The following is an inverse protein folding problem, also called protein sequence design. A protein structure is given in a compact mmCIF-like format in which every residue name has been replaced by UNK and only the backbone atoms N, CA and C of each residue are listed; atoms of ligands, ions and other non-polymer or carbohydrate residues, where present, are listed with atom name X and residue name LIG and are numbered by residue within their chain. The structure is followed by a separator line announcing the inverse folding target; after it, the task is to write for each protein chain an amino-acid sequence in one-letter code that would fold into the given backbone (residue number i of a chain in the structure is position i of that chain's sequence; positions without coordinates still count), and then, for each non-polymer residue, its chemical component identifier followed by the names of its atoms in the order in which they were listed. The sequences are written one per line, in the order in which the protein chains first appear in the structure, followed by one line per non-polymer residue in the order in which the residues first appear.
data_IF_273144094390
#
_entry.id   IF_273144094390
#
_cell.length_a   1.000
_cell.length_b   1.000
_cell.length_c   1.000
_cell.angle_alpha   90.00
_cell.angle_beta   90.00
_cell.angle_gamma   90.00
#
_symmetry.space_group_name_H-M   'P 1'
#
loop_
_entity.id
_entity.type
_entity.pdbx_description
1 polymer ?
#
# COMPACT_ATOMS: atom_id res chain seq x y z
N UNK A 1 -6.04 2.13 -2.46
CA UNK A 1 -4.63 2.17 -3.03
C UNK A 1 -5.40 2.30 -4.94
N UNK A 2 -4.77 2.68 -6.22
CA UNK A 2 -5.26 2.43 -6.87
C UNK A 2 -3.81 1.88 -7.91
N UNK A 3 -3.74 1.23 -8.66
CA UNK A 3 -2.61 1.11 -9.93
C UNK A 3 -2.96 1.93 -11.15
N UNK A 4 -1.64 3.05 -11.09
CA UNK A 4 -1.94 3.82 -12.32
C UNK A 4 -1.23 4.03 -13.57
N UNK A 5 0.05 2.77 -13.11
CA UNK A 5 0.85 2.67 -14.22
C UNK A 5 2.17 1.64 -13.64
N UNK A 6 2.32 0.82 -15.15
CA UNK A 6 3.08 -0.54 -14.67
C UNK A 6 4.79 0.31 -14.74
N UNK A 7 5.74 -0.49 -13.88
CA UNK A 7 6.92 0.42 -13.80
C UNK A 7 7.79 -0.26 -14.80
N UNK A 8 8.39 -0.26 -15.67
CA UNK A 8 9.11 -1.11 -16.86
C UNK A 8 10.63 -1.12 -16.53
N UNK A 9 11.38 0.12 -15.60
CA UNK A 9 12.30 0.28 -15.04
C UNK A 9 12.40 0.41 -13.73
N UNK A 10 12.68 -0.60 -12.55
CA UNK A 10 12.83 -0.54 -11.27
C UNK A 10 14.33 0.22 -10.87
N UNK A 11 14.80 0.58 -12.14
CA UNK A 11 16.48 0.62 -11.35
C UNK A 11 16.65 2.09 -11.32
N UNK A 12 15.84 2.85 -11.61
CA UNK A 12 15.73 4.22 -10.89
C UNK A 12 15.51 4.70 -9.99
N UNK A 13 15.02 3.61 -9.03
CA UNK A 13 14.13 3.38 -7.90
C UNK A 13 15.46 2.84 -6.78
N UNK A 14 16.43 3.14 -7.03
CA UNK A 14 17.55 2.72 -6.57
C UNK A 14 17.93 1.44 -6.17
N UNK A 15 19.17 0.97 -5.60
CA UNK A 15 19.81 -0.57 -5.58
C UNK A 15 18.50 -1.47 -4.48
N UNK A 16 18.46 -0.49 -3.33
CA UNK A 16 17.43 -1.81 -2.53
C UNK A 16 16.01 -2.06 -3.39
N UNK A 17 15.25 -0.86 -3.77
CA UNK A 17 14.65 -1.36 -4.82
C UNK A 17 14.29 -2.32 -5.86
N UNK A 18 15.03 -2.28 -6.37
CA UNK A 18 15.51 -2.63 -7.78
C UNK A 18 16.53 -4.15 -6.95
N UNK A 19 16.77 -4.88 -6.04
CA UNK A 19 17.02 -6.08 -5.38
C UNK A 19 16.04 -6.80 -5.39
N UNK A 20 14.78 -5.96 -4.51
CA UNK A 20 14.05 -6.78 -4.49
C UNK A 20 12.50 -6.55 -5.58
N UNK A 21 12.46 -5.97 -6.44
CA UNK A 21 11.34 -6.15 -7.61
C UNK A 21 12.08 -6.63 -8.60
N UNK A 22 13.38 -6.77 -9.17
CA UNK A 22 14.29 -6.93 -10.32
C UNK A 22 13.59 -8.52 -10.63
N UNK A 23 12.83 -8.66 -11.77
CA UNK A 23 12.16 -9.67 -12.32
C UNK A 23 10.61 -10.00 -12.23
N UNK A 24 10.19 -9.11 -11.11
CA UNK A 24 8.96 -8.91 -10.89
C UNK A 24 7.98 -7.52 -11.61
N UNK A 25 6.84 -7.81 -11.98
CA UNK A 25 5.84 -7.05 -12.29
C UNK A 25 5.77 -5.85 -11.09
N UNK A 26 6.18 -4.63 -11.96
CA UNK A 26 6.02 -3.69 -10.42
C UNK A 26 4.87 -2.53 -11.04
N UNK A 27 4.24 -2.00 -9.63
CA UNK A 27 2.96 -1.28 -10.53
C UNK A 27 3.21 0.02 -9.21
N UNK A 28 3.01 1.58 -10.18
CA UNK A 28 2.97 2.46 -9.29
C UNK A 28 1.39 2.17 -8.49
N UNK A 29 1.25 2.67 -7.47
CA UNK A 29 -0.28 2.65 -6.53
C UNK A 29 -0.39 4.05 -6.15
N UNK A 30 -1.18 4.78 -6.51
CA UNK A 30 -2.11 6.22 -5.74
C UNK A 30 -2.74 6.06 -4.52
N UNK A 31 -2.48 6.67 -3.56
CA UNK A 31 -4.11 6.44 -2.97
C UNK A 31 -5.57 7.15 -3.67
N UNK A 32 -6.53 6.19 -3.53
CA UNK A 32 -7.80 7.49 -3.63
C UNK A 32 -8.10 7.67 -2.19
N UNK A 33 -8.07 8.91 -2.59
CA UNK A 33 -8.18 10.35 -1.84
C UNK A 33 -9.37 9.62 -0.71
N UNK A 34 -9.39 9.49 0.55
CA UNK A 34 -10.49 9.33 1.18
C UNK A 34 -11.43 10.52 1.34
N UNK A 35 -12.71 9.80 0.84
CA UNK A 35 -13.67 10.62 0.74
C UNK A 35 -13.88 10.97 2.78
N UNK A 36 -13.88 12.25 2.56
CA UNK A 36 -13.78 13.36 4.07
C UNK A 36 -15.12 12.99 4.82
N UNK A 37 -15.84 12.10 4.47
CA UNK A 37 -17.32 11.95 5.46
C UNK A 37 -17.19 10.46 6.24
N UNK A 38 -16.33 9.75 5.93
CA UNK A 38 -16.78 8.55 7.14
C UNK A 38 -14.70 8.79 8.03
N UNK A 39 -14.82 9.49 8.89
CA UNK A 39 -14.47 9.40 10.51
C UNK A 39 -14.86 8.27 10.74
N UNK A 40 -13.73 7.09 10.87
CA UNK A 40 -13.84 5.97 11.38
C UNK A 40 -13.42 6.14 13.19
N UNK A 41 -14.46 5.89 14.22
CA UNK A 41 -14.33 6.58 15.13
C UNK A 41 -12.62 6.26 16.10
N UNK A 42 -12.35 7.10 16.47
CA UNK A 42 -10.77 7.08 17.03
C UNK A 42 -11.01 5.60 17.80
N UNK A 43 -9.92 4.49 17.55
CA UNK A 43 -9.67 3.82 18.64
C UNK A 43 -8.31 4.06 19.15
N UNK A 44 -8.01 4.17 20.14
CA UNK A 44 -7.41 5.32 21.01
C UNK A 44 -5.92 4.46 20.80
N UNK A 45 -5.71 3.09 21.19
CA UNK A 45 -4.49 2.36 20.85
C UNK A 45 -4.51 0.98 19.76
N UNK A 46 -4.87 1.46 18.07
CA UNK A 46 -5.11 0.31 17.11
C UNK A 46 -3.72 0.64 16.31
N UNK A 47 -3.08 -0.38 15.64
CA UNK A 47 -1.74 -0.52 14.63
C UNK A 47 -2.88 -0.50 13.35
N UNK A 48 -2.70 -0.07 12.32
CA UNK A 48 -3.37 -0.66 10.86
C UNK A 48 -2.01 -0.79 10.42
N UNK A 49 -2.26 -2.32 9.64
CA UNK A 49 -1.29 -3.04 8.70
C UNK A 49 -1.95 -3.20 7.84
N UNK A 50 -1.13 -2.57 6.48
CA UNK A 50 -1.64 -2.83 5.03
C UNK A 50 -0.84 -3.68 4.34
N UNK A 51 -1.81 -5.02 4.08
CA UNK A 51 -0.96 -5.97 3.17
C UNK A 51 -1.38 -6.38 1.92
N UNK A 52 -1.30 -6.89 1.55
CA UNK A 52 -1.35 -7.48 0.02
C UNK A 52 -2.32 -9.14 0.19
N UNK A 53 -3.78 -9.42 0.46
CA UNK A 53 -4.55 -10.44 0.30
C UNK A 53 -4.05 -10.89 -1.33
N UNK A 54 -4.24 -9.64 -2.27
CA UNK A 54 -3.80 -10.57 -3.40
C UNK A 54 -3.73 -9.52 -4.32
N UNK A 55 -4.36 -8.73 -5.54
CA UNK A 55 -4.20 -7.68 -6.24
C UNK A 55 -4.25 -6.47 -5.49
N UNK A 56 -5.23 -6.60 -4.76
CA UNK A 56 -5.73 -5.24 -3.85
C UNK A 56 -5.13 -5.42 -2.48
N UNK A 57 -4.78 -3.97 -2.15
CA UNK A 57 -3.87 -3.74 -0.88
C UNK A 57 -5.33 -3.53 0.54
N UNK A 58 -5.47 -4.47 1.34
CA UNK A 58 -6.07 -4.70 2.31
C UNK A 58 -4.97 -3.93 3.78
N UNK A 59 -6.54 -3.31 4.56
CA UNK A 59 -6.20 -2.52 6.05
C UNK A 59 -6.77 -2.95 7.16
N UNK A 60 -5.71 -3.91 7.78
CA UNK A 60 -6.27 -4.53 8.99
C UNK A 60 -5.87 -3.64 9.85
N UNK A 61 -6.83 -3.49 10.86
CA UNK A 61 -6.67 -2.69 12.30
C UNK A 61 -6.83 -3.73 13.53
N UNK A 62 -5.62 -3.38 14.03
CA UNK A 62 -5.17 -4.47 15.21
C UNK A 62 -5.68 -3.70 16.48
N UNK A 63 -6.19 -3.84 17.42
CA UNK A 63 -6.35 -2.88 18.59
C UNK A 63 -6.05 -3.59 20.12
N UNK A 64 -5.49 -3.19 20.65
CA UNK A 64 -5.01 -3.70 21.65
C UNK A 64 -6.40 -3.14 23.24
N UNK A 65 -6.35 -4.63 23.64
CA UNK A 65 -8.09 -5.03 24.59
C UNK A 65 -7.67 -3.92 26.04
#
# INVERSE_FOLDING_TARGET
MVVTEEIDNVSDLGIFIYQLCVGKETFRLQRRDQIMGLQKRSVENCHSIRHFENSFVVETKICQQ
#
